data_IF_514732044333
#
_entry.id   IF_514732044333
#
_cell.length_a   1.000
_cell.length_b   1.000
_cell.length_c   1.000
_cell.angle_alpha   90.00
_cell.angle_beta   90.00
_cell.angle_gamma   90.00
#
_symmetry.space_group_name_H-M   'P 1'
#
loop_
_entity.id
_entity.type
_entity.pdbx_description
1 polymer ?
#
# COMPACT_ATOMS: atom_id res chain seq x y z
N UNK A 1 -15.51 15.69 -0.86
CA UNK A 1 -13.93 15.71 -0.27
C UNK A 1 -13.32 14.60 -1.15
N UNK A 2 -13.52 13.73 -1.77
CA UNK A 2 -12.97 12.58 -2.40
C UNK A 2 -12.25 13.09 -3.52
N UNK A 3 -12.96 13.92 -4.50
CA UNK A 3 -12.12 14.43 -5.83
C UNK A 3 -11.05 15.31 -5.43
N UNK A 4 -11.09 16.13 -4.43
CA UNK A 4 -10.03 17.15 -4.23
C UNK A 4 -9.03 16.64 -2.90
N UNK A 5 -8.88 15.45 -2.56
CA UNK A 5 -7.63 14.63 -1.55
C UNK A 5 -6.29 14.81 -2.63
N UNK A 6 -6.21 13.81 -4.11
CA UNK A 6 -4.72 14.34 -4.41
C UNK A 6 -4.55 15.60 -4.91
N UNK A 7 -5.28 16.52 -5.11
CA UNK A 7 -5.00 18.31 -5.05
C UNK A 7 -4.41 18.82 -3.85
N UNK A 8 -5.37 18.55 -2.71
CA UNK A 8 -4.75 18.92 -1.44
C UNK A 8 -3.41 18.49 -1.23
N UNK A 9 -3.18 16.78 -1.13
CA UNK A 9 -1.91 16.10 -1.39
C UNK A 9 -0.88 16.98 -1.58
N UNK A 10 -0.82 17.02 -3.07
CA UNK A 10 0.11 17.81 -3.70
C UNK A 10 0.33 19.09 -3.68
N UNK A 11 -0.55 19.81 -2.85
CA UNK A 11 -0.47 21.51 -2.42
C UNK A 11 0.17 21.40 -1.33
N UNK A 12 0.62 20.32 -0.53
CA UNK A 12 1.01 20.41 1.14
C UNK A 12 2.64 20.00 0.41
N UNK A 13 3.63 20.92 1.50
CA UNK A 13 5.02 20.74 1.02
C UNK A 13 5.15 19.36 1.78
N UNK A 14 6.10 18.37 1.79
CA UNK A 14 6.63 17.46 2.29
C UNK A 14 7.06 17.16 3.84
N UNK A 15 6.87 18.33 3.84
CA UNK A 15 7.08 18.40 5.76
C UNK A 15 5.91 18.51 6.18
N UNK A 16 4.39 19.12 5.83
CA UNK A 16 3.47 19.20 5.82
C UNK A 16 3.08 17.60 6.16
N UNK A 17 3.08 16.96 4.88
CA UNK A 17 2.80 15.79 4.30
C UNK A 17 3.34 14.60 5.63
N UNK A 18 4.62 14.96 6.02
CA UNK A 18 5.17 14.19 7.37
C UNK A 18 4.29 14.22 8.04
N UNK A 19 4.31 15.83 8.74
CA UNK A 19 2.90 15.66 9.82
C UNK A 19 2.01 14.91 9.68
N UNK A 20 1.30 15.09 8.99
CA UNK A 20 -0.24 14.86 8.57
C UNK A 20 0.01 13.09 8.75
N UNK A 21 1.21 12.32 8.03
CA UNK A 21 1.31 11.26 8.26
C UNK A 21 1.56 10.70 9.78
N UNK A 22 2.09 11.58 10.53
CA UNK A 22 2.64 10.97 11.99
C UNK A 22 1.06 11.86 13.19
N UNK A 23 0.45 12.94 12.84
CA UNK A 23 -0.47 13.57 13.73
C UNK A 23 -1.72 13.22 13.38
N UNK A 24 -2.08 13.07 12.04
CA UNK A 24 -3.64 13.50 11.75
C UNK A 24 -3.91 12.01 10.92
N UNK A 25 -2.85 11.01 10.12
CA UNK A 25 -3.62 9.89 9.77
C UNK A 25 -4.13 8.92 10.05
N UNK A 26 -4.22 8.33 11.61
CA UNK A 26 -4.84 7.61 12.45
C UNK A 26 -6.54 8.23 12.57
N UNK A 27 -6.38 9.32 12.79
CA UNK A 27 -7.63 10.58 12.61
C UNK A 27 -8.26 10.11 11.24
N UNK A 28 -7.81 10.38 10.16
CA UNK A 28 -8.14 9.92 8.54
C UNK A 28 -8.99 9.10 8.54
N UNK A 29 -7.84 8.09 8.50
CA UNK A 29 -7.89 6.52 8.36
C UNK A 29 -9.21 5.97 9.01
N UNK A 30 -9.54 6.55 10.56
CA UNK A 30 -10.79 5.96 10.87
C UNK A 30 -11.81 6.74 10.32
N UNK A 31 -11.72 8.06 9.91
CA UNK A 31 -13.09 8.68 8.98
C UNK A 31 -13.37 8.61 7.77
N UNK A 32 -11.94 7.57 7.22
CA UNK A 32 -12.17 6.84 5.81
C UNK A 32 -12.83 5.82 5.27
N UNK A 33 -12.09 5.31 6.25
CA UNK A 33 -12.25 3.44 6.20
C UNK A 33 -13.27 2.94 7.30
N UNK A 34 -14.59 2.82 6.95
CA UNK A 34 -15.50 2.52 8.08
C UNK A 34 -15.67 1.00 7.93
N UNK A 35 -16.10 0.92 8.96
CA UNK A 35 -16.86 -1.13 9.33
C UNK A 35 -18.19 -0.97 9.12
N UNK A 36 -18.32 -2.05 8.33
CA UNK A 36 -19.89 -2.17 7.97
C UNK A 36 -20.83 -2.26 9.27
N UNK A 37 -21.98 -1.50 9.37
CA UNK A 37 -22.44 -1.59 10.68
C UNK A 37 -22.81 -3.06 11.32
N UNK A 38 -22.75 -4.12 10.72
CA UNK A 38 -23.40 -5.40 10.94
C UNK A 38 -21.83 -5.92 11.91
N UNK A 39 -20.82 -5.81 10.96
CA UNK A 39 -19.20 -5.97 11.74
C UNK A 39 -19.16 -5.25 13.13
N UNK A 40 -19.42 -3.49 13.60
CA UNK A 40 -19.28 -2.94 14.20
C UNK A 40 -20.20 -3.36 15.29
N UNK A 41 -21.34 -3.82 15.59
CA UNK A 41 -22.53 -4.15 16.18
C UNK A 41 -21.83 -5.38 16.79
N UNK A 42 -21.51 -6.35 16.24
CA UNK A 42 -20.91 -7.59 16.42
C UNK A 42 -19.19 -7.34 17.44
N UNK A 43 -18.72 -6.28 17.28
CA UNK A 43 -17.45 -6.22 17.76
C UNK A 43 -18.02 -5.08 18.99
N UNK A 44 -19.00 -4.51 19.32
CA UNK A 44 -18.99 -4.04 20.41
C UNK A 44 -19.71 -4.68 20.99
N UNK A 45 -21.06 -5.80 20.38
CA UNK A 45 -21.52 -6.75 21.52
C UNK A 45 -19.98 -7.91 21.99
N UNK A 46 -18.97 -8.15 21.36
CA UNK A 46 -17.76 -8.71 21.98
C UNK A 46 -16.97 -8.12 22.77
N UNK A 47 -16.73 -7.19 22.82
CA UNK A 47 -16.49 -5.92 23.81
C UNK A 47 -16.93 -6.37 25.16
N UNK A 48 -18.13 -6.05 24.82
CA UNK A 48 -19.38 -5.33 25.77
C UNK A 48 -19.46 -7.26 26.85
N UNK A 49 -18.80 -8.22 26.10
CA UNK A 49 -19.34 -9.26 26.96
C UNK A 49 -17.69 -10.01 27.42
N UNK A 50 -16.60 -8.72 27.35
CA UNK A 50 -15.04 -9.09 27.99
C UNK A 50 -14.53 -10.26 26.77
N UNK A 51 -15.11 -10.60 25.49
CA UNK A 51 -14.14 -11.41 24.67
C UNK A 51 -13.49 -11.14 24.30
N UNK A 52 -13.41 -9.72 23.92
CA UNK A 52 -12.30 -8.75 22.73
C UNK A 52 -12.03 -7.85 24.14
N UNK A 53 -10.66 -7.38 23.77
CA UNK A 53 -10.21 -5.92 24.58
C UNK A 53 -9.67 -5.17 23.64
N UNK A 54 -9.31 -4.23 23.16
CA UNK A 54 -8.76 -3.16 22.59
C UNK A 54 -7.54 -2.52 23.40
N UNK A 55 -6.34 -2.16 23.01
CA UNK A 55 -5.42 -1.64 23.72
C UNK A 55 -4.50 -1.03 23.01
N UNK A 56 -4.11 -0.14 23.37
CA UNK A 56 -3.04 1.20 22.66
C UNK A 56 -1.48 0.51 22.90
N UNK A 57 -1.01 -0.58 22.96
CA UNK A 57 0.00 -1.27 22.91
C UNK A 57 1.53 -1.61 22.20
N UNK A 58 2.74 -1.03 22.31
CA UNK A 58 3.27 -1.52 21.24
C UNK A 58 4.07 -2.99 21.15
N UNK A 59 4.26 -3.82 20.28
CA UNK A 59 4.68 -5.06 20.35
C UNK A 59 5.85 -4.65 20.04
N UNK A 60 6.61 -5.58 21.33
CA UNK A 60 8.29 -5.31 21.01
C UNK A 60 9.07 -6.50 20.51
N UNK A 61 8.80 -7.35 20.94
CA UNK A 61 9.26 -8.99 20.77
C UNK A 61 7.76 -10.20 20.25
N UNK A 62 7.89 -11.05 19.65
CA UNK A 62 7.29 -12.47 20.01
C UNK A 62 8.25 -13.86 20.05
N UNK A 63 8.51 -14.39 20.83
CA UNK A 63 8.88 -15.81 20.91
C UNK A 63 8.01 -17.10 20.89
N UNK A 64 8.14 -17.98 19.94
CA UNK A 64 7.92 -19.36 20.09
C UNK A 64 8.21 -19.97 21.45
N UNK A 65 6.76 -20.23 22.71
CA UNK A 65 7.19 -21.13 23.48
C UNK A 65 5.81 -22.28 23.60
N UNK A 66 6.11 -23.60 23.30
CA UNK A 66 5.76 -24.83 23.15
C UNK A 66 4.51 -24.43 21.51
N UNK A 67 3.56 -24.82 21.97
CA UNK A 67 2.53 -25.01 21.03
C UNK A 67 1.82 -23.29 20.95
N UNK A 68 2.05 -22.71 21.55
CA UNK A 68 1.21 -20.97 22.06
C UNK A 68 2.73 -19.96 21.78
N UNK A 69 2.31 -18.95 21.68
CA UNK A 69 3.25 -17.32 21.27
C UNK A 69 3.18 -16.51 22.30
N UNK A 70 4.09 -16.02 23.15
CA UNK A 70 4.89 -15.22 24.22
C UNK A 70 4.56 -14.08 23.25
N UNK A 71 4.07 -12.96 23.71
CA UNK A 71 3.78 -11.64 23.07
C UNK A 71 4.54 -10.94 24.53
N UNK A 72 5.54 -9.75 24.17
CA UNK A 72 5.86 -8.89 24.67
C UNK A 72 5.33 -7.33 24.52
N UNK A 73 4.92 -6.78 25.46
CA UNK A 73 3.86 -5.58 25.35
C UNK A 73 4.88 -4.54 25.83
N UNK A 74 4.43 -3.07 25.54
CA UNK A 74 4.82 -1.77 26.04
C UNK A 74 3.77 -1.44 25.85
N UNK A 75 3.23 -0.61 26.95
CA UNK A 75 2.33 0.25 27.15
C UNK A 75 3.06 1.63 27.00
N UNK A 76 1.99 2.69 26.37
CA UNK A 76 2.87 4.14 26.40
C UNK A 76 3.07 4.72 27.39
N UNK A 77 4.68 5.24 28.16
CA UNK A 77 5.34 5.18 28.76
C UNK A 77 5.25 4.77 29.55
N UNK A 78 5.61 2.98 29.70
CA UNK A 78 6.12 2.04 30.42
C UNK A 78 7.72 1.78 30.29
N UNK A 79 7.98 1.39 31.39
CA UNK A 79 9.83 1.31 31.28
C UNK A 79 9.92 -0.30 30.93
N UNK A 80 8.93 -1.27 31.83
CA UNK A 80 8.45 -2.76 31.80
C UNK A 80 7.55 -2.73 30.70
N UNK A 81 7.88 -4.21 30.17
CA UNK A 81 7.17 -5.09 29.13
C UNK A 81 6.45 -5.71 30.26
N UNK A 82 4.93 -5.87 29.07
CA UNK A 82 3.81 -6.52 29.70
C UNK A 82 4.19 -8.10 29.16
N UNK A 83 3.59 -9.21 29.26
CA UNK A 83 3.55 -10.68 28.52
C UNK A 83 2.32 -11.21 28.50
N UNK A 84 1.78 -11.43 27.57
CA UNK A 84 0.98 -12.67 27.26
C UNK A 84 1.03 -13.32 26.47
N UNK A 85 0.19 -14.88 26.87
CA UNK A 85 0.54 -16.00 25.61
C UNK A 85 -0.45 -16.05 25.34
N UNK A 86 -0.47 -16.31 23.66
CA UNK A 86 -1.89 -16.18 22.61
C UNK A 86 -1.18 -17.79 21.90
N UNK A 87 -2.36 -18.55 21.84
CA UNK A 87 -2.52 -19.46 20.70
C UNK A 87 -2.10 -18.99 19.34
N UNK A 88 -2.30 -17.70 19.31
CA UNK A 88 -2.00 -17.02 17.49
C UNK A 88 -2.09 -15.88 17.74
N UNK A 89 -1.17 -14.91 16.78
CA UNK A 89 -0.92 -13.66 16.40
C UNK A 89 -1.50 -13.39 15.11
N UNK A 90 -2.17 -12.60 14.56
CA UNK A 90 -2.59 -12.45 13.20
C UNK A 90 -1.95 -10.80 12.87
N UNK A 91 -1.22 -10.81 12.16
CA UNK A 91 -0.40 -9.45 11.99
C UNK A 91 -1.25 -8.89 10.78
N UNK A 92 -1.99 -7.28 11.53
CA UNK A 92 -3.59 -6.43 10.97
C UNK A 92 -2.78 -5.28 11.01
N UNK A 93 -1.03 -5.03 10.55
CA UNK A 93 -0.50 -3.63 11.10
C UNK A 93 -0.11 -3.40 9.19
N UNK A 94 -1.08 -4.10 7.86
CA UNK A 94 -0.81 -3.91 7.09
C UNK A 94 0.63 -4.14 5.93
N UNK A 95 0.73 -3.64 4.75
CA UNK A 95 1.87 -3.98 3.67
C UNK A 95 3.37 -2.97 4.74
N UNK A 96 4.48 -3.03 4.58
CA UNK A 96 5.63 -2.17 4.76
C UNK A 96 5.43 -1.16 3.26
N UNK A 97 5.71 0.37 3.53
CA UNK A 97 5.87 0.54 2.05
C UNK A 97 7.21 1.03 1.99
N UNK A 98 7.93 1.21 3.02
CA UNK A 98 9.47 1.88 2.59
C UNK A 98 10.25 0.97 2.11
N UNK A 99 9.91 1.17 0.58
CA UNK A 99 11.19 0.33 -0.59
C UNK A 99 12.37 0.41 -0.33
N UNK A 100 13.19 1.63 0.55
CA UNK A 100 14.24 1.66 0.72
C UNK A 100 14.65 0.68 2.28
N UNK A 101 13.72 0.30 2.98
CA UNK A 101 13.82 -1.08 4.05
C UNK A 101 13.66 -2.11 3.14
N UNK A 102 12.76 -2.29 2.56
CA UNK A 102 12.25 -3.83 2.38
C UNK A 102 11.69 -4.13 0.74
N UNK A 103 12.14 -3.92 0.07
CA UNK A 103 11.49 -3.84 -1.78
C UNK A 103 11.23 -5.38 -2.02
N UNK A 104 10.46 -5.64 -2.98
CA UNK A 104 9.83 -6.92 -3.64
C UNK A 104 11.27 -7.14 -4.43
N UNK A 105 11.63 -8.37 -5.18
CA UNK A 105 12.63 -8.70 -5.64
C UNK A 105 12.72 -7.86 -7.16
N UNK A 106 11.51 -7.64 -8.27
CA UNK A 106 11.20 -6.96 -8.84
C UNK A 106 11.70 -5.08 -8.60
N UNK A 107 11.20 -4.68 -7.83
CA UNK A 107 11.34 -3.35 -7.30
C UNK A 107 12.87 -3.33 -6.90
N UNK A 108 13.33 -3.90 -6.03
CA UNK A 108 14.83 -4.02 -5.61
C UNK A 108 15.68 -3.51 -6.96
N UNK A 109 15.44 -4.44 -7.65
CA UNK A 109 16.01 -4.64 -9.48
C UNK A 109 16.01 -3.00 -9.92
N UNK A 110 15.05 -2.47 -10.27
CA UNK A 110 14.40 -1.80 -10.78
C UNK A 110 15.22 -0.32 -9.71
N UNK A 111 15.32 0.10 -8.60
CA UNK A 111 16.00 0.82 -7.71
C UNK A 111 17.56 0.73 -7.89
N UNK A 112 18.18 -0.38 -7.91
CA UNK A 112 19.14 -0.72 -8.29
C UNK A 112 19.84 -0.41 -9.17
N UNK A 113 18.81 -0.88 -10.88
CA UNK A 113 19.68 -0.12 -11.82
C UNK A 113 19.22 1.88 -12.31
N UNK A 114 18.41 2.14 -11.28
CA UNK A 114 18.14 3.46 -11.58
C UNK A 114 17.06 3.71 -12.27
N UNK A 115 16.34 2.60 -12.56
CA UNK A 115 15.15 3.18 -13.70
C UNK A 115 13.81 3.50 -12.78
N UNK A 116 14.09 3.65 -11.66
CA UNK A 116 12.81 4.18 -10.45
C UNK A 116 13.45 4.18 -9.26
N UNK A 117 12.95 5.79 -8.66
CA UNK A 117 13.23 5.91 -7.23
C UNK A 117 12.28 5.70 -6.01
N UNK A 118 12.46 5.90 -5.06
CA UNK A 118 11.38 5.99 -3.94
C UNK A 118 11.08 7.13 -3.79
N UNK A 119 9.61 7.67 -3.45
CA UNK A 119 9.19 8.84 -3.30
C UNK A 119 10.09 9.15 -2.07
N UNK A 120 9.92 10.47 -1.75
CA UNK A 120 10.41 11.60 -0.57
C UNK A 120 9.57 10.57 1.15
N UNK A 121 8.26 10.35 0.83
CA UNK A 121 7.67 10.03 2.22
C UNK A 121 8.19 8.45 2.43
N UNK A 122 8.55 7.47 1.71
CA UNK A 122 9.09 5.93 1.84
C UNK A 122 7.80 5.76 1.55
N UNK A 123 6.64 6.05 1.03
CA UNK A 123 5.51 5.46 0.25
C UNK A 123 5.11 4.50 -0.69
N UNK A 124 5.67 4.50 -1.50
CA UNK A 124 6.17 4.14 -2.48
C UNK A 124 6.77 4.59 -3.48
N UNK A 125 7.01 4.22 -4.54
CA UNK A 125 7.98 5.24 -5.82
C UNK A 125 7.63 6.58 -6.40
N UNK A 126 8.31 6.85 -6.70
CA UNK A 126 8.41 8.37 -7.13
C UNK A 126 8.06 8.47 -8.66
N UNK A 127 6.67 9.07 -9.34
CA UNK A 127 5.85 8.90 -10.48
C UNK A 127 5.79 10.45 -11.15
N UNK A 128 5.83 10.48 -12.17
CA UNK A 128 5.41 11.63 -12.99
C UNK A 128 3.69 11.63 -12.87
N UNK A 129 3.44 12.91 -13.28
CA UNK A 129 1.53 13.10 -13.51
C UNK A 129 0.82 12.00 -14.66
N UNK A 130 1.59 11.35 -15.74
CA UNK A 130 1.22 10.41 -16.13
C UNK A 130 0.93 9.04 -15.84
N UNK A 131 1.99 8.94 -14.48
CA UNK A 131 2.30 7.42 -13.75
C UNK A 131 3.58 6.88 -14.32
N UNK A 132 4.35 7.66 -15.09
CA UNK A 132 5.84 7.08 -15.59
C UNK A 132 6.59 7.21 -14.12
N UNK A 133 7.44 6.01 -13.93
CA UNK A 133 8.44 5.70 -12.83
C UNK A 133 9.12 6.89 -13.41
N UNK A 134 9.70 7.90 -12.02
CA UNK A 134 10.93 7.93 -11.91
C UNK A 134 12.38 7.76 -11.82
N UNK A 135 12.83 8.09 -12.84
CA UNK A 135 14.56 7.31 -12.69
C UNK A 135 15.24 8.04 -11.76
N UNK A 136 16.61 7.31 -11.48
CA UNK A 136 17.09 7.96 -10.17
C UNK A 136 17.84 9.63 -10.17
N UNK A 137 17.38 9.91 -11.49
CA UNK A 137 17.67 11.22 -11.90
C UNK A 137 16.51 12.03 -12.51
N UNK A 138 15.64 11.77 -12.32
CA UNK A 138 14.23 12.38 -12.27
C UNK A 138 14.30 12.24 -13.49
N UNK A 139 14.48 11.37 -14.69
CA UNK A 139 13.91 11.65 -15.73
C UNK A 139 12.19 10.59 -16.38
N UNK A 140 11.42 10.90 -16.31
CA UNK A 140 10.22 10.48 -16.37
C UNK A 140 10.62 9.07 -17.76
N UNK A 141 9.72 7.70 -17.06
CA UNK A 141 10.61 6.72 -18.12
C UNK A 141 9.60 6.59 -19.29
N UNK A 142 9.47 6.45 -20.26
CA UNK A 142 8.98 5.94 -21.04
C UNK A 142 7.98 4.72 -21.30
N UNK A 143 8.61 3.73 -20.27
CA UNK A 143 8.45 2.52 -20.68
C UNK A 143 7.24 1.39 -19.27
N UNK A 144 7.96 2.26 -18.08
CA UNK A 144 7.44 2.02 -17.15
C UNK A 144 6.91 2.92 -16.28
N UNK A 145 5.27 2.15 -15.84
CA UNK A 145 4.37 3.25 -15.15
C UNK A 145 3.92 2.42 -13.64
N UNK A 146 3.53 2.71 -13.08
CA UNK A 146 2.61 2.50 -11.60
C UNK A 146 1.45 2.96 -12.02
N UNK A 147 0.73 1.84 -11.24
CA UNK A 147 -0.61 1.98 -10.82
C UNK A 147 -1.24 1.92 -9.14
N UNK A 148 -2.00 2.27 -9.04
CA UNK A 148 -2.48 1.89 -7.35
C UNK A 148 -1.49 2.16 -6.25
N UNK A 149 -1.30 1.29 -5.25
CA UNK A 149 -0.81 2.13 -4.17
C UNK A 149 0.99 2.34 -4.12
N UNK A 150 1.22 1.85 -5.10
CA UNK A 150 2.89 2.26 -5.35
C UNK A 150 2.98 3.82 -5.22
N UNK A 151 1.74 4.47 -6.03
CA UNK A 151 1.56 5.60 -6.04
C UNK A 151 1.23 6.96 -5.05
N UNK A 152 1.02 6.05 -3.76
CA UNK A 152 0.65 6.85 -2.33
C UNK A 152 1.40 7.92 -2.02
N UNK A 153 2.48 7.68 -2.16
CA UNK A 153 3.25 9.00 -1.86
C UNK A 153 2.95 10.33 -2.63
N UNK A 154 2.69 10.24 -4.14
CA UNK A 154 2.61 11.43 -4.97
C UNK A 154 0.99 11.55 -4.62
N UNK A 155 -0.04 10.23 -4.89
CA UNK A 155 -1.36 10.78 -4.49
C UNK A 155 -1.76 9.76 -3.85
N UNK A 156 -2.26 10.36 -2.27
CA UNK A 156 -2.29 10.31 -0.87
C UNK A 156 -3.53 8.85 -0.86
N UNK A 157 -4.40 8.98 -1.81
CA UNK A 157 -5.90 8.04 -1.71
C UNK A 157 -5.73 7.04 -3.28
N UNK A 158 -4.46 6.28 -3.72
CA UNK A 158 -3.93 5.85 -5.26
C UNK A 158 -4.71 4.40 -4.50
N UNK A 159 -4.88 4.22 -3.13
CA UNK A 159 -5.52 2.48 -3.19
C UNK A 159 -7.13 2.38 -3.69
N UNK A 160 -7.60 3.61 -4.01
CA UNK A 160 -9.22 3.12 -3.94
C UNK A 160 -9.34 2.70 -5.51
N UNK A 161 -10.88 1.93 -5.65
CA UNK A 161 -10.78 1.73 -6.73
C UNK A 161 -11.26 1.85 -8.34
N UNK A 162 -11.47 3.58 -7.93
CA UNK A 162 -12.12 3.93 -8.98
C UNK A 162 -11.03 4.81 -8.82
N UNK A 163 -9.65 4.99 -7.96
CA UNK A 163 -8.59 5.54 -8.30
C UNK A 163 -7.95 5.15 -8.97
N UNK A 164 -7.54 3.74 -8.55
CA UNK A 164 -6.81 2.64 -10.04
C UNK A 164 -7.36 2.81 -10.91
N UNK A 165 -8.53 2.72 -11.31
CA UNK A 165 -9.45 3.01 -12.60
C UNK A 165 -8.75 3.65 -13.24
N UNK A 166 -9.07 4.85 -13.05
CA UNK A 166 -8.78 6.12 -13.44
C UNK A 166 -7.15 6.11 -13.93
N UNK A 167 -6.30 5.90 -12.79
CA UNK A 167 -4.92 5.77 -13.65
C UNK A 167 -4.52 4.71 -14.64
N UNK A 168 -5.30 3.66 -14.01
CA UNK A 168 -4.87 2.76 -15.64
C UNK A 168 -5.84 3.32 -17.26
N UNK A 169 -6.83 3.82 -16.70
CA UNK A 169 -7.35 4.95 -17.99
C UNK A 169 -6.15 5.79 -18.20
N UNK A 170 -5.46 6.33 -17.49
CA UNK A 170 -4.46 7.62 -18.22
C UNK A 170 -2.94 6.84 -18.49
N UNK A 171 -2.79 5.79 -17.70
CA UNK A 171 -1.63 4.82 -18.54
C UNK A 171 -1.44 4.54 -19.70
N UNK A 172 -2.70 3.50 -19.68
CA UNK A 172 -3.12 2.77 -21.23
C UNK A 172 -3.42 4.01 -22.45
N UNK A 173 -4.06 5.59 -22.06
CA UNK A 173 -3.81 6.28 -22.74
C UNK A 173 -2.28 6.93 -23.32
N UNK A 174 -1.64 7.12 -22.39
CA UNK A 174 -0.35 7.27 -22.70
C UNK A 174 0.68 6.38 -23.21
N UNK A 175 0.59 4.84 -23.34
CA UNK A 175 1.15 3.88 -24.02
C UNK A 175 0.68 3.73 -25.18
N UNK A 176 -0.75 3.90 -25.53
CA UNK A 176 -1.29 3.74 -27.13
C UNK A 176 -0.32 5.41 -27.42
N UNK A 177 -0.33 6.52 -27.04
CA UNK A 177 0.29 7.66 -27.51
C UNK A 177 2.08 7.27 -28.02
N UNK A 178 2.29 6.24 -26.89
CA UNK A 178 4.15 6.16 -27.21
C UNK A 178 4.09 4.92 -27.94
N UNK A 179 3.35 4.06 -28.21
CA UNK A 179 3.22 2.81 -28.65
C UNK A 179 2.85 2.64 -30.16
N UNK A 180 2.76 3.87 -31.24
CA UNK A 180 2.81 4.39 -32.60
C UNK A 180 3.87 3.58 -33.12
N UNK A 181 4.97 2.83 -32.60
CA UNK A 181 6.41 2.88 -32.60
C UNK A 181 7.12 1.56 -32.59
N UNK A 182 6.71 0.52 -32.29
CA UNK A 182 7.30 -0.85 -32.13
C UNK A 182 6.56 -1.85 -31.84
N UNK A 183 6.18 -2.64 -32.32
CA UNK A 183 5.61 -4.57 -31.89
C UNK A 183 6.74 -4.72 -31.38
N UNK A 184 6.52 -4.42 -29.56
CA UNK A 184 7.09 -5.66 -28.63
C UNK A 184 7.22 -7.05 -28.96
N UNK A 185 7.78 -7.74 -29.54
CA UNK A 185 7.77 -9.28 -30.14
C UNK A 185 8.03 -10.00 -28.27
N UNK A 186 6.44 -10.69 -27.90
CA UNK A 186 6.65 -10.94 -26.97
C UNK A 186 7.67 -12.21 -27.05
N UNK A 187 7.69 -12.88 -25.97
CA UNK A 187 8.41 -13.92 -25.92
C UNK A 187 7.32 -15.29 -26.26
N UNK A 188 8.22 -15.83 -26.93
CA UNK A 188 7.27 -16.82 -27.34
C UNK A 188 6.54 -17.70 -26.53
N UNK A 189 7.10 -17.92 -25.19
CA UNK A 189 6.67 -18.88 -24.37
C UNK A 189 4.92 -17.80 -23.60
N UNK A 190 5.16 -16.23 -23.56
CA UNK A 190 3.78 -15.70 -23.28
C UNK A 190 3.03 -15.79 -24.17
N UNK A 191 3.34 -16.51 -25.57
CA UNK A 191 2.32 -16.58 -27.17
C UNK A 191 1.10 -17.78 -26.56
N UNK A 192 2.18 -18.88 -25.91
CA UNK A 192 1.41 -19.99 -25.47
C UNK A 192 0.00 -19.80 -24.73
N UNK A 193 0.02 -18.85 -23.76
CA UNK A 193 -1.03 -18.71 -22.91
C UNK A 193 -2.31 -17.38 -23.16
N UNK A 194 -1.96 -17.12 -24.08
CA UNK A 194 -3.35 -16.43 -25.03
C UNK A 194 -4.25 -17.24 -25.73
N UNK A 195 -4.35 -18.60 -25.81
CA UNK A 195 -4.57 -19.80 -26.32
C UNK A 195 -5.66 -20.32 -25.78
N UNK A 196 -6.29 -20.20 -24.34
CA UNK A 196 -6.88 -20.78 -23.52
C UNK A 196 -8.11 -20.49 -23.58
N UNK A 197 -9.60 -21.63 -23.97
CA UNK A 197 -10.89 -21.22 -24.30
C UNK A 197 -11.41 -20.33 -23.26
N UNK A 198 -12.04 -19.29 -23.17
CA UNK A 198 -12.81 -18.65 -22.36
C UNK A 198 -13.93 -19.68 -22.20
N UNK A 199 -14.20 -20.61 -21.14
CA UNK A 199 -15.13 -21.42 -20.77
C UNK A 199 -15.36 -20.90 -19.45
N UNK A 200 -16.02 -19.34 -19.33
CA UNK A 200 -16.96 -18.64 -18.41
C UNK A 200 -18.29 -17.86 -18.82
N UNK A 201 -18.59 -18.73 -19.97
CA UNK A 201 -20.01 -18.19 -20.38
C UNK A 201 -21.12 -19.05 -19.83
N UNK A 202 -21.00 -19.66 -19.22
CA UNK A 202 -22.55 -20.62 -18.52
C UNK A 202 -22.26 -21.37 -17.11
N UNK A 203 -22.53 -20.17 -16.64
CA UNK A 203 -22.84 -20.60 -14.94
C UNK A 203 -23.97 -19.45 -14.12
#
# INVERSE_FOLDING_TARGET
MRPATPALWKALSVEEQRRFLTEFQRLWDVHRFRMAPEVADRFEALQAAGRVRTESNSIVSLEAHGDRVRVFLRSPGATVLDQVEVDRVINCSGAGTDLRRQAPPLLAGLLAAGAARPDELGLGLDVADSGALLAADGTPSERLFAIGSLRKGVEWEAIGITEIRDHSGAVARQIVRTGETEEIPLPTELRAVGAAPTEWEAA
#
